data_IF_202408183307
#
_entry.id   IF_202408183307
#
_cell.length_a   1.000
_cell.length_b   1.000
_cell.length_c   1.000
_cell.angle_alpha   90.00
_cell.angle_beta   90.00
_cell.angle_gamma   90.00
#
_symmetry.space_group_name_H-M   'P 1'
#
loop_
_entity.id
_entity.type
_entity.pdbx_description
1 polymer ?
#
# COMPACT_ATOMS: atom_id res chain seq x y z
N UNK A 1 14.52 1.75 -17.85
CA UNK A 1 15.91 2.01 -17.05
C UNK A 1 15.46 1.67 -15.21
N UNK A 2 16.16 1.55 -14.64
CA UNK A 2 16.07 0.85 -13.11
C UNK A 2 17.10 0.89 -12.31
N UNK A 3 16.50 1.95 -11.26
CA UNK A 3 17.90 2.61 -10.46
C UNK A 3 17.71 2.36 -8.97
N UNK A 4 18.58 1.54 -8.37
CA UNK A 4 18.45 1.36 -6.79
C UNK A 4 19.39 2.05 -6.19
N UNK A 5 19.51 3.20 -5.00
CA UNK A 5 19.91 3.76 -4.31
C UNK A 5 20.38 2.87 -2.93
N UNK A 6 21.58 3.45 -2.55
CA UNK A 6 22.15 2.71 -1.47
C UNK A 6 21.79 3.26 0.44
N UNK A 7 22.08 2.15 0.54
CA UNK A 7 21.57 1.94 2.30
C UNK A 7 21.68 3.47 2.96
N UNK A 8 23.19 4.28 2.59
CA UNK A 8 23.92 5.23 3.27
C UNK A 8 23.08 6.87 2.91
N UNK A 9 22.03 6.68 1.79
CA UNK A 9 21.26 7.94 1.24
C UNK A 9 20.84 8.56 2.56
N UNK A 10 21.40 10.00 2.56
CA UNK A 10 20.85 10.90 3.59
C UNK A 10 19.81 11.84 2.84
N UNK A 11 19.21 11.69 1.74
CA UNK A 11 18.37 12.14 1.22
C UNK A 11 18.18 12.26 -0.08
N UNK A 12 16.61 12.49 -0.57
CA UNK A 12 16.52 11.73 -1.78
C UNK A 12 17.46 12.81 -3.16
N UNK A 13 17.46 11.51 -4.44
CA UNK A 13 18.42 12.14 -5.31
C UNK A 13 17.61 12.89 -6.41
N UNK A 14 17.63 14.55 -6.45
CA UNK A 14 17.03 14.82 -6.98
C UNK A 14 17.65 14.68 -8.57
N UNK A 15 18.92 13.97 -8.84
CA UNK A 15 19.45 13.78 -10.66
C UNK A 15 18.01 12.93 -11.02
N UNK A 16 17.48 12.06 -10.02
CA UNK A 16 16.91 11.08 -10.04
C UNK A 16 15.46 11.66 -11.53
N UNK A 17 15.48 12.42 -10.88
CA UNK A 17 14.41 13.21 -11.30
C UNK A 17 14.21 14.47 -12.78
N UNK A 18 15.37 14.36 -13.21
CA UNK A 18 15.82 14.20 -14.63
C UNK A 18 15.60 12.55 -15.62
N UNK A 19 15.49 11.91 -15.68
CA UNK A 19 15.83 10.71 -15.99
C UNK A 19 14.67 9.97 -16.47
N UNK A 20 14.43 10.52 -17.71
CA UNK A 20 12.84 10.41 -18.61
C UNK A 20 12.82 8.77 -18.88
N UNK A 21 13.68 7.93 -18.85
CA UNK A 21 13.99 6.26 -19.21
C UNK A 21 13.59 5.34 -17.87
N UNK A 22 13.31 6.57 -16.76
CA UNK A 22 13.47 5.76 -15.35
C UNK A 22 11.71 4.77 -15.59
N UNK A 23 11.72 3.10 -14.74
CA UNK A 23 10.95 2.60 -15.17
C UNK A 23 10.68 2.03 -13.56
N UNK A 24 11.85 1.73 -12.89
CA UNK A 24 12.05 1.23 -11.62
C UNK A 24 13.03 2.19 -10.44
N UNK A 25 12.15 2.79 -9.72
CA UNK A 25 13.00 3.61 -8.24
C UNK A 25 13.08 2.62 -7.21
N UNK A 26 14.09 2.36 -6.83
CA UNK A 26 14.53 2.08 -5.15
C UNK A 26 15.26 2.81 -4.34
N UNK A 27 14.26 3.39 -3.46
CA UNK A 27 14.98 4.06 -2.32
C UNK A 27 14.85 3.29 -0.94
N UNK A 28 16.49 3.21 -0.73
CA UNK A 28 16.64 2.44 0.34
C UNK A 28 18.03 3.76 1.14
N UNK A 29 17.11 3.89 2.42
CA UNK A 29 18.36 4.64 2.90
C UNK A 29 17.79 4.90 4.42
N UNK A 30 18.91 5.12 5.40
CA UNK A 30 18.83 5.26 6.67
C UNK A 30 18.46 6.35 6.80
N UNK A 31 19.16 7.72 5.95
CA UNK A 31 18.96 9.20 6.39
C UNK A 31 17.59 9.72 5.52
N UNK A 32 17.14 8.78 4.64
CA UNK A 32 16.08 9.30 3.65
C UNK A 32 14.64 9.40 4.50
N UNK A 33 14.42 11.22 4.97
CA UNK A 33 13.66 11.69 5.34
C UNK A 33 11.92 11.91 4.91
N UNK A 34 12.08 12.34 3.57
CA UNK A 34 11.61 12.95 2.86
C UNK A 34 11.33 12.63 1.17
N UNK A 35 10.57 12.37 0.44
CA UNK A 35 10.50 12.47 -0.61
C UNK A 35 9.80 14.34 -1.79
N UNK A 36 10.14 14.36 -2.32
CA UNK A 36 9.54 15.59 -3.03
C UNK A 36 8.65 15.46 -3.86
N UNK A 37 7.72 16.57 -3.78
CA UNK A 37 6.48 16.53 -4.86
C UNK A 37 6.92 16.36 -6.32
N UNK A 38 8.25 16.81 -6.80
CA UNK A 38 8.71 16.88 -8.03
C UNK A 38 9.17 15.50 -8.78
N UNK A 39 8.96 14.51 -7.51
CA UNK A 39 9.00 12.84 -7.81
C UNK A 39 7.87 12.67 -9.11
N UNK A 40 6.75 13.28 -9.03
CA UNK A 40 5.69 13.88 -10.38
C UNK A 40 6.40 13.87 -11.64
N UNK A 41 7.84 14.11 -12.00
CA UNK A 41 8.30 14.59 -13.08
C UNK A 41 8.35 13.01 -13.80
N UNK A 42 8.86 11.67 -12.65
CA UNK A 42 8.91 10.32 -13.38
C UNK A 42 7.48 9.74 -13.91
N UNK A 43 7.51 10.37 -15.20
CA UNK A 43 6.32 10.12 -16.29
C UNK A 43 6.37 8.77 -16.38
N UNK A 44 7.36 8.08 -16.39
CA UNK A 44 7.48 6.28 -16.88
C UNK A 44 8.03 5.35 -15.25
N UNK A 45 7.49 6.23 -14.55
CA UNK A 45 7.72 5.61 -13.59
C UNK A 45 6.63 4.48 -13.36
N UNK A 46 7.14 2.49 -13.21
CA UNK A 46 6.39 1.39 -13.31
C UNK A 46 6.04 1.04 -11.96
N UNK A 47 7.54 1.27 -11.17
CA UNK A 47 7.36 0.69 -9.34
C UNK A 47 8.09 1.24 -9.14
N UNK A 48 7.63 2.01 -7.68
CA UNK A 48 8.41 2.85 -6.55
C UNK A 48 8.39 2.19 -5.51
N UNK A 49 9.56 1.63 -4.73
CA UNK A 49 9.84 1.17 -3.96
C UNK A 49 10.56 1.83 -2.73
N UNK A 50 9.99 1.59 -1.45
CA UNK A 50 11.09 2.50 -0.32
C UNK A 50 11.16 1.67 1.08
N UNK A 51 12.44 2.03 1.41
CA UNK A 51 12.93 1.08 2.69
C UNK A 51 13.49 2.57 3.36
N UNK A 52 12.79 2.93 4.20
CA UNK A 52 13.31 3.97 4.82
C UNK A 52 12.67 4.46 6.18
N UNK A 53 13.26 4.32 7.31
CA UNK A 53 12.51 4.76 8.68
C UNK A 53 12.13 5.66 8.93
N UNK A 54 12.98 7.10 8.39
CA UNK A 54 12.71 8.72 8.92
C UNK A 54 11.67 8.83 8.21
N UNK A 55 11.05 8.73 7.29
CA UNK A 55 10.10 8.59 6.52
C UNK A 55 9.01 8.60 7.31
N UNK A 56 7.93 9.66 7.49
CA UNK A 56 6.53 10.33 8.31
C UNK A 56 5.49 10.74 7.51
N UNK A 57 5.93 11.29 6.13
CA UNK A 57 4.98 11.19 5.61
C UNK A 57 4.88 11.24 3.45
N UNK A 58 4.37 11.19 2.51
CA UNK A 58 4.58 10.96 1.28
C UNK A 58 3.72 12.20 0.87
N UNK A 59 4.42 12.67 -0.68
CA UNK A 59 3.70 13.66 -1.22
C UNK A 59 2.63 13.01 -2.20
N UNK A 60 1.30 13.63 -2.37
CA UNK A 60 0.48 12.97 -3.30
C UNK A 60 0.67 13.14 -4.20
N UNK A 61 1.50 13.14 -5.03
CA UNK A 61 2.32 12.92 -6.42
C UNK A 61 2.36 11.58 -6.92
N UNK A 62 3.14 10.63 -5.85
CA UNK A 62 3.41 9.76 -5.71
C UNK A 62 1.73 8.79 -6.39
N UNK A 63 1.24 8.77 -5.95
CA UNK A 63 -0.59 8.08 -6.34
C UNK A 63 -0.77 8.78 -7.56
N UNK A 64 -0.20 10.30 -8.38
CA UNK A 64 -0.92 10.70 -9.26
C UNK A 64 0.04 9.92 -10.72
N UNK A 65 0.90 9.90 -10.53
CA UNK A 65 1.98 8.94 -11.61
C UNK A 65 1.67 8.41 -12.68
N UNK A 66 1.29 8.62 -13.36
CA UNK A 66 0.66 7.62 -14.97
C UNK A 66 0.53 6.55 -15.50
N UNK A 67 2.28 5.62 -14.85
CA UNK A 67 2.23 4.51 -15.35
C UNK A 67 2.32 3.81 -14.07
N UNK A 68 2.24 4.26 -12.41
CA UNK A 68 2.90 3.86 -11.78
C UNK A 68 1.81 2.92 -11.17
N UNK A 69 2.50 1.45 -11.19
CA UNK A 69 1.72 0.12 -11.22
C UNK A 69 2.02 -1.10 -9.76
N UNK A 70 3.12 -0.12 -9.38
CA UNK A 70 3.72 -1.08 -8.06
C UNK A 70 4.16 0.22 -7.12
N UNK A 71 3.11 -0.11 -6.16
CA UNK A 71 3.94 1.30 -5.10
C UNK A 71 4.35 0.47 -3.76
N UNK A 72 5.97 -0.42 -3.67
CA UNK A 72 6.08 -0.89 -1.94
C UNK A 72 6.48 0.09 -1.12
N UNK A 73 6.24 0.27 0.35
CA UNK A 73 7.28 1.23 1.13
C UNK A 73 7.29 -0.36 2.62
N UNK A 74 8.32 0.09 2.63
CA UNK A 74 7.97 -0.73 4.20
C UNK A 74 9.16 -0.33 5.55
N UNK A 75 8.67 -0.45 6.77
CA UNK A 75 9.42 0.14 7.71
C UNK A 75 10.16 1.33 7.71
N UNK A 76 8.79 2.27 7.30
CA UNK A 76 8.36 3.47 8.05
C UNK A 76 7.97 4.40 8.86
N UNK A 77 7.51 5.40 9.22
CA UNK A 77 6.57 6.07 10.40
C UNK A 77 5.22 6.70 9.53
N UNK A 78 4.77 5.74 9.13
CA UNK A 78 3.53 6.75 8.17
C UNK A 78 2.50 6.25 9.09
N UNK A 79 1.62 7.16 9.71
CA UNK A 79 -0.13 7.02 10.30
C UNK A 79 -0.88 7.23 9.06
N UNK A 80 -0.54 7.48 8.05
CA UNK A 80 -1.52 7.43 6.67
C UNK A 80 -1.14 7.27 5.53
N UNK A 81 -1.70 7.09 4.16
CA UNK A 81 -1.25 7.19 3.30
C UNK A 81 -2.09 9.28 2.44
N UNK A 82 -1.01 9.94 1.75
CA UNK A 82 -1.70 11.11 1.60
C UNK A 82 -2.84 10.71 0.73
N UNK A 83 -4.10 11.79 1.12
CA UNK A 83 -5.23 12.04 -0.30
C UNK A 83 -4.54 12.36 -1.23
N UNK A 84 -5.35 11.59 -2.45
CA UNK A 84 -4.48 12.03 -4.14
C UNK A 84 -5.83 11.62 -4.59
N UNK A 85 -5.55 12.01 -6.20
CA UNK A 85 -6.22 11.87 -6.93
C UNK A 85 -5.23 10.43 -7.71
N UNK A 86 -5.56 9.14 -7.55
CA UNK A 86 -4.93 8.19 -7.86
C UNK A 86 -4.59 7.74 -9.31
N UNK A 87 -4.04 7.29 -10.26
CA UNK A 87 -3.56 7.05 -10.93
C UNK A 87 -4.15 5.38 -11.00
N UNK A 88 -5.12 4.96 -12.21
CA UNK A 88 -5.86 3.89 -12.54
C UNK A 88 -5.35 2.95 -12.76
N UNK A 89 -3.60 2.82 -12.60
CA UNK A 89 -2.59 2.07 -13.24
C UNK A 89 -2.37 0.96 -12.24
N UNK A 90 -2.45 1.83 -10.97
CA UNK A 90 -1.93 0.95 -9.86
C UNK A 90 -2.91 -0.93 -9.90
N UNK A 91 -1.50 -1.51 -9.61
CA UNK A 91 -2.22 -3.42 -9.87
C UNK A 91 -1.49 -3.64 -8.62
N UNK A 92 -0.76 -3.00 -7.83
CA UNK A 92 -0.03 -3.65 -6.61
C UNK A 92 0.10 -2.36 -5.35
N UNK A 93 -0.46 -2.54 -4.20
CA UNK A 93 -0.04 -1.56 -3.18
C UNK A 93 0.61 -2.92 -1.96
N UNK A 94 2.12 -2.76 -1.60
CA UNK A 94 2.12 -3.22 -0.36
C UNK A 94 3.11 -2.51 0.61
N UNK A 95 2.28 -2.10 1.17
CA UNK A 95 2.70 -1.38 2.56
C UNK A 95 2.59 -1.76 3.86
N UNK A 96 4.20 -1.93 4.58
CA UNK A 96 4.01 -2.51 5.91
C UNK A 96 5.19 -2.32 6.46
N UNK A 97 4.77 -2.60 7.51
CA UNK A 97 5.54 -2.02 9.43
C UNK A 97 5.74 -0.59 9.24
N UNK A 98 4.27 0.13 8.83
CA UNK A 98 4.28 1.66 8.92
C UNK A 98 3.88 2.26 9.80
N UNK A 99 2.96 1.40 10.42
CA UNK A 99 2.00 2.25 11.23
C UNK A 99 0.80 3.19 11.12
N UNK A 100 0.17 2.52 9.58
CA UNK A 100 -1.03 2.80 9.24
C UNK A 100 -2.34 2.50 10.02
N UNK A 101 -2.57 3.87 10.48
CA UNK A 101 -3.96 3.79 11.23
C UNK A 101 -5.21 4.10 10.33
N UNK A 102 -5.42 4.25 9.03
CA UNK A 102 -6.41 4.20 8.30
C UNK A 102 -5.82 4.18 6.33
N UNK A 103 -7.07 3.70 5.74
CA UNK A 103 -6.96 4.22 4.21
C UNK A 103 -7.41 5.17 3.34
N UNK A 104 -6.83 5.83 2.73
CA UNK A 104 -7.55 7.21 1.94
C UNK A 104 -8.86 6.56 1.05
N UNK A 105 -9.63 7.41 1.11
CA UNK A 105 -10.95 6.91 0.40
C UNK A 105 -10.90 6.70 -0.80
N UNK A 106 -9.79 7.57 -1.24
CA UNK A 106 -9.66 7.30 -3.08
C UNK A 106 -8.82 5.70 -3.19
N UNK A 107 -8.50 4.75 -2.64
CA UNK A 107 -8.34 3.40 -2.44
C UNK A 107 -9.33 2.49 -3.24
N UNK A 108 -10.54 2.62 -2.97
CA UNK A 108 -11.74 2.31 -3.46
C UNK A 108 -11.47 2.07 -5.32
N UNK A 109 -11.18 3.29 -5.15
CA UNK A 109 -11.09 3.77 -7.11
C UNK A 109 -10.44 3.07 -7.84
N UNK A 110 -8.98 2.35 -7.03
CA UNK A 110 -8.22 1.76 -7.96
C UNK A 110 -8.75 0.18 -8.91
N UNK A 111 -9.38 0.62 -9.79
CA UNK A 111 -10.16 -0.89 -10.41
C UNK A 111 -9.48 -1.84 -11.12
N UNK A 112 -8.27 -1.12 -11.24
CA UNK A 112 -6.84 -2.42 -11.67
C UNK A 112 -6.07 -3.33 -10.29
N UNK A 113 -6.29 -2.61 -8.79
CA UNK A 113 -5.78 -3.11 -7.99
C UNK A 113 -6.24 -4.67 -7.81
N UNK A 114 -4.58 -4.97 -7.70
CA UNK A 114 -4.88 -6.78 -7.68
C UNK A 114 -4.39 -7.47 -6.91
N UNK A 115 -3.90 -6.53 -6.19
CA UNK A 115 -3.13 -6.80 -4.68
C UNK A 115 -2.66 -5.93 -3.71
N UNK A 116 -3.22 -5.99 -2.28
CA UNK A 116 -2.85 -5.45 -1.50
C UNK A 116 -2.48 -6.24 0.11
N UNK A 117 -1.30 -5.35 0.26
CA UNK A 117 -0.86 -6.31 1.48
C UNK A 117 -0.46 -5.01 2.45
N UNK A 118 -0.95 -4.89 3.50
CA UNK A 118 -0.68 -3.66 4.60
C UNK A 118 -0.43 -4.61 5.85
N UNK A 119 0.59 -5.32 5.87
CA UNK A 119 1.12 -6.61 6.74
C UNK A 119 1.50 -5.80 7.93
N UNK A 120 1.67 -6.00 9.42
CA UNK A 120 2.15 -5.12 10.52
C UNK A 120 1.95 -3.33 10.43
N UNK A 121 0.89 -3.22 10.38
CA UNK A 121 -0.34 -1.61 10.52
C UNK A 121 -0.87 -1.38 11.97
N UNK A 122 -1.71 -0.58 12.20
CA UNK A 122 -1.91 -0.54 13.41
C UNK A 122 -3.78 -0.16 12.57
N UNK A 123 -4.00 -1.04 11.50
CA UNK A 123 -5.33 -0.28 10.86
C UNK A 123 -6.15 -1.57 11.58
N UNK A 124 -7.67 -0.83 12.02
CA UNK A 124 -8.62 -1.61 11.88
C UNK A 124 -10.47 -1.68 11.38
N UNK A 125 -10.02 -0.69 10.12
CA UNK A 125 -10.86 -0.47 9.17
C UNK A 125 -10.53 -0.83 8.04
N UNK A 126 -11.90 -1.24 7.01
CA UNK A 126 -11.48 -0.64 5.32
C UNK A 126 -12.43 0.35 5.12
N UNK A 127 -11.78 1.20 4.30
CA UNK A 127 -13.05 2.61 3.55
C UNK A 127 -14.01 1.91 3.20
N UNK A 128 -15.19 2.52 3.16
CA UNK A 128 -16.65 1.91 2.56
C UNK A 128 -16.22 2.23 1.14
N UNK A 129 -17.03 0.65 0.71
CA UNK A 129 -17.28 0.68 -0.74
C UNK A 129 -16.10 -0.21 -1.31
N UNK A 130 -15.44 -0.91 -0.55
CA UNK A 130 -13.83 -1.85 -0.49
C UNK A 130 -14.74 -3.02 -1.36
N UNK A 131 -15.62 -3.10 -1.64
CA UNK A 131 -16.32 -4.07 -2.76
C UNK A 131 -16.17 -3.90 -4.28
N UNK A 132 -15.43 -2.08 -4.22
CA UNK A 132 -15.45 -1.96 -5.71
C UNK A 132 -14.71 -2.39 -6.12
N UNK A 133 -13.48 -2.66 -5.55
CA UNK A 133 -12.19 -3.41 -5.78
C UNK A 133 -11.97 -4.78 -6.20
N UNK A 134 -13.14 -4.59 -8.07
CA UNK A 134 -13.42 -6.07 -8.22
C UNK A 134 -12.37 -6.63 -9.27
N UNK A 135 -11.20 -6.27 -9.36
CA UNK A 135 -10.26 -7.16 -9.67
C UNK A 135 -8.78 -7.58 -8.54
N UNK A 136 -9.08 -7.17 -7.03
CA UNK A 136 -8.60 -7.62 -6.20
C UNK A 136 -8.23 -9.40 -5.88
N UNK A 137 -7.55 -9.32 -6.03
CA UNK A 137 -7.10 -11.28 -6.16
C UNK A 137 -6.29 -12.07 -4.23
N UNK A 138 -5.90 -10.57 -4.25
CA UNK A 138 -4.94 -11.11 -2.64
C UNK A 138 -4.62 -9.67 -1.82
N UNK A 139 -5.58 -10.25 -0.29
CA UNK A 139 -5.63 -8.98 0.54
C UNK A 139 -4.63 -9.37 1.53
N UNK A 140 -3.88 -8.99 2.34
CA UNK A 140 -2.69 -9.20 3.24
C UNK A 140 -3.42 -8.35 4.50
N UNK A 141 -3.81 -9.12 5.13
CA UNK A 141 -4.00 -7.57 6.55
C UNK A 141 -3.81 -8.40 7.63
N UNK A 142 -2.73 -9.51 7.72
CA UNK A 142 -1.91 -9.55 9.30
C UNK A 142 -1.16 -8.63 9.84
N UNK A 143 -1.51 -8.73 10.97
CA UNK A 143 -0.91 -8.24 12.04
C UNK A 143 -1.24 -6.70 12.24
N UNK A 144 -2.40 -6.40 12.25
CA UNK A 144 -3.27 -5.19 12.42
C UNK A 144 -4.11 -5.29 13.53
N UNK A 145 -5.17 -4.58 13.53
CA UNK A 145 -6.17 -3.90 14.77
C UNK A 145 -7.54 -4.16 14.05
N UNK A 146 -7.89 -5.29 13.30
CA UNK A 146 -9.40 -5.49 12.97
C UNK A 146 -9.69 -6.92 14.32
N UNK A 147 -11.14 -5.68 14.50
CA UNK A 147 -11.79 -6.68 15.50
C UNK A 147 -13.12 -7.25 14.48
N UNK A 148 -13.43 -6.83 13.74
CA UNK A 148 -14.54 -6.93 12.68
C UNK A 148 -14.30 -7.22 11.03
N UNK A 149 -14.39 -7.89 10.20
CA UNK A 149 -14.42 -7.33 8.52
C UNK A 149 -15.98 -6.97 8.43
N UNK A 150 -15.73 -5.66 7.44
CA UNK A 150 -17.59 -5.79 6.51
C UNK A 150 -18.10 -6.49 6.06
N UNK A 151 -19.25 -6.90 5.73
CA UNK A 151 -19.90 -8.30 5.24
C UNK A 151 -19.79 -7.77 3.83
N UNK A 152 -19.12 -7.04 3.02
CA UNK A 152 -18.99 -6.46 1.72
C UNK A 152 -17.65 -7.45 1.41
N UNK A 153 -16.88 -7.69 2.05
CA UNK A 153 -15.30 -8.16 2.23
C UNK A 153 -15.67 -9.41 1.86
N UNK A 154 -16.86 -10.43 2.25
CA UNK A 154 -16.81 -12.10 1.95
C UNK A 154 -17.86 -11.91 0.70
N UNK A 155 -18.27 -10.76 -0.42
CA UNK A 155 -18.63 -11.05 -1.38
C UNK A 155 -17.85 -10.56 -2.66
N UNK A 156 -16.89 -10.01 -2.30
CA UNK A 156 -15.74 -9.98 -3.33
C UNK A 156 -15.44 -11.06 -4.36
N UNK A 157 -15.82 -10.81 -5.54
CA UNK A 157 -16.06 -11.27 -6.36
C UNK A 157 -14.70 -11.93 -7.38
N UNK A 158 -12.88 -11.44 -7.34
CA UNK A 158 -12.52 -12.00 -7.61
C UNK A 158 -11.37 -12.38 -6.46
N UNK A 159 -11.58 -11.89 -4.99
CA UNK A 159 -10.66 -12.68 -4.26
C UNK A 159 -10.76 -13.86 -3.96
N UNK A 160 -9.03 -14.30 -3.93
CA UNK A 160 -9.09 -15.75 -4.24
C UNK A 160 -7.98 -15.88 -2.56
N UNK A 161 -7.11 -15.01 -2.44
CA UNK A 161 -6.22 -15.17 -0.72
C UNK A 161 -7.02 -14.27 -0.03
N UNK A 162 -7.53 -14.19 1.30
CA UNK A 162 -7.34 -12.99 2.35
C UNK A 162 -6.36 -13.70 3.57
N UNK A 163 -5.31 -13.28 3.86
CA UNK A 163 -4.75 -13.34 5.39
C UNK A 163 -5.07 -12.43 5.94
N UNK A 164 -5.51 -12.78 7.49
CA UNK A 164 -6.22 -11.97 8.71
C UNK A 164 -5.19 -12.16 10.12
N UNK A 165 -4.18 -13.00 9.98
CA UNK A 165 -3.12 -13.12 11.26
C UNK A 165 -3.10 -12.11 12.49
N UNK A 166 -3.22 -12.91 13.12
CA UNK A 166 -2.52 -11.78 14.32
C UNK A 166 -3.30 -10.25 14.46
N UNK A 167 -4.68 -10.43 13.94
CA UNK A 167 -5.83 -9.31 14.56
C UNK A 167 -6.32 -9.92 15.62
N UNK A 168 -7.33 -8.86 16.04
CA UNK A 168 -7.43 -8.44 17.18
C UNK A 168 -9.67 -8.66 17.27
N UNK A 169 -9.90 -10.36 16.38
CA UNK A 169 -11.26 -11.02 16.21
C UNK A 169 -11.44 -11.96 17.47
N UNK A 170 -12.75 -11.46 18.04
CA UNK A 170 -13.56 -12.41 19.15
C UNK A 170 -13.75 -13.51 18.21
N UNK A 171 -13.94 -14.51 19.49
CA UNK A 171 -14.00 -16.17 18.96
C UNK A 171 -15.22 -16.33 18.15
N UNK A 172 -16.38 -15.40 17.78
CA UNK A 172 -17.51 -15.21 17.54
C UNK A 172 -17.33 -14.57 15.88
N UNK A 173 -16.34 -13.85 15.79
CA UNK A 173 -15.94 -13.37 14.42
C UNK A 173 -14.93 -14.02 14.05
N UNK A 174 -14.63 -14.98 14.77
CA UNK A 174 -13.08 -16.16 14.02
C UNK A 174 -14.40 -17.10 13.37
N UNK A 175 -15.19 -17.47 14.28
CA UNK A 175 -15.93 -18.53 13.89
C UNK A 175 -17.03 -17.74 12.33
N UNK A 176 -17.88 -17.13 12.44
CA UNK A 176 -18.10 -16.38 11.28
C UNK A 176 -17.03 -16.27 10.28
N UNK A 177 -15.89 -15.64 10.37
CA UNK A 177 -15.07 -15.69 9.26
C UNK A 177 -14.52 -16.81 8.71
N UNK A 178 -14.12 -17.86 9.65
CA UNK A 178 -14.21 -19.70 9.31
C UNK A 178 -15.37 -20.11 8.49
N UNK A 179 -16.77 -19.98 8.53
CA UNK A 179 -17.97 -20.47 8.05
C UNK A 179 -18.24 -19.42 6.98
N UNK A 180 -17.93 -18.32 6.59
CA UNK A 180 -17.78 -17.53 5.05
C UNK A 180 -16.81 -18.16 4.13
N UNK A 181 -15.74 -18.58 4.64
CA UNK A 181 -14.08 -17.99 3.78
C UNK A 181 -13.42 -19.55 4.04
N UNK A 182 -13.53 -20.19 4.91
CA UNK A 182 -12.71 -21.37 5.06
C UNK A 182 -11.37 -20.79 5.65
N UNK A 183 -11.32 -19.80 6.34
CA UNK A 183 -10.10 -19.56 6.85
C UNK A 183 -10.10 -19.54 8.08
N UNK A 184 -8.78 -20.21 8.58
CA UNK A 184 -8.67 -20.55 9.87
C UNK A 184 -7.08 -19.61 10.54
N UNK A 185 -7.45 -19.21 12.22
CA UNK A 185 -6.82 -17.85 12.85
C UNK A 185 -5.80 -18.76 13.99
#
# INVERSE_FOLDING_TARGET
>A
MRIKLKKNQASFPNEVLSESSLRVLELVGEGLSDIPPQISRLQNLETLSIQAPLITSLPAEIFALPKLKIFKIKGAKLTSLPEATPSMSIEKILVSQTGLKQLPSWLVMLDHLQELDLTNNSLSSLPKGFINLTKLKRLILDSNKFEKLPEDLFSMPSLKHLSLDGNDFSSEEKERITDRLGIWF
#
